data_IF_234791048537
#
_entry.id   IF_234791048537
#
_cell.length_a   1.000
_cell.length_b   1.000
_cell.length_c   1.000
_cell.angle_alpha   90.00
_cell.angle_beta   90.00
_cell.angle_gamma   90.00
#
_symmetry.space_group_name_H-M   'P 1'
#
loop_
_entity.id
_entity.type
_entity.pdbx_description
1 polymer ?
#
# COMPACT_ATOMS: atom_id res chain seq x y z
N UNK A 1 -11.58 -41.06 -3.88
CA UNK A 1 -12.07 -39.22 -3.90
C UNK A 1 -10.36 -39.16 -3.84
N UNK A 2 -10.38 -38.16 -4.88
CA UNK A 2 -9.39 -37.21 -4.37
C UNK A 2 -9.13 -36.08 -3.81
N UNK A 3 -8.85 -35.73 -2.96
CA UNK A 3 -9.09 -34.68 -2.11
C UNK A 3 -8.45 -33.17 -3.13
N UNK A 4 -9.04 -32.14 -3.07
CA UNK A 4 -8.84 -31.29 -3.52
C UNK A 4 -7.15 -31.03 -2.62
N UNK A 5 -6.53 -29.76 -3.55
CA UNK A 5 -5.11 -29.52 -2.70
C UNK A 5 -5.50 -28.41 -1.99
N UNK A 6 -5.06 -28.11 -0.66
CA UNK A 6 -5.63 -26.57 -0.22
C UNK A 6 -4.78 -26.02 0.34
N UNK A 7 -4.64 -25.01 -0.97
CA UNK A 7 -3.74 -24.03 -0.64
C UNK A 7 -3.29 -23.37 0.68
N UNK A 8 -1.71 -22.78 0.90
CA UNK A 8 -1.58 -22.22 2.00
C UNK A 8 -0.54 -21.17 2.08
N UNK A 9 -0.85 -20.01 2.46
CA UNK A 9 0.28 -18.98 2.49
C UNK A 9 -0.38 -17.74 3.29
N UNK A 10 0.92 -16.66 4.22
CA UNK A 10 0.38 -15.64 4.21
C UNK A 10 1.25 -14.59 4.18
N UNK A 11 0.44 -13.37 4.41
CA UNK A 11 1.34 -12.05 3.95
C UNK A 11 1.93 -11.75 5.23
N UNK A 12 3.46 -11.85 5.11
CA UNK A 12 4.27 -11.97 6.25
C UNK A 12 4.62 -10.40 6.52
N UNK A 13 4.65 -9.62 5.56
CA UNK A 13 4.68 -7.54 5.47
C UNK A 13 4.20 -7.15 4.56
N UNK A 14 4.13 -6.04 4.73
CA UNK A 14 2.94 -5.26 3.90
C UNK A 14 3.03 -3.71 4.44
N UNK A 15 4.02 -2.49 3.66
CA UNK A 15 4.67 -1.85 3.52
C UNK A 15 4.56 -0.45 2.36
N UNK A 16 4.43 0.72 3.04
CA UNK A 16 4.56 2.14 1.98
C UNK A 16 5.67 2.39 1.84
N UNK A 17 6.02 3.04 0.80
CA UNK A 17 7.20 3.85 0.80
C UNK A 17 6.68 5.29 0.17
N UNK A 18 7.23 6.06 0.65
CA UNK A 18 6.72 7.75 0.67
C UNK A 18 8.01 8.62 0.81
N UNK A 19 8.14 9.61 0.00
CA UNK A 19 9.63 10.42 0.40
C UNK A 19 10.53 9.94 1.15
N UNK A 20 11.37 8.84 0.09
CA UNK A 20 12.75 8.05 0.73
C UNK A 20 12.33 7.46 2.08
N UNK A 21 10.75 7.75 3.12
CA UNK A 21 10.78 6.74 3.97
C UNK A 21 10.00 5.65 3.66
N UNK A 22 9.96 4.52 5.02
CA UNK A 22 9.38 3.50 4.66
C UNK A 22 8.90 2.84 5.63
N UNK A 23 7.57 2.94 6.03
CA UNK A 23 6.35 2.34 6.96
C UNK A 23 5.26 1.10 6.71
N UNK A 24 5.37 -0.11 7.96
CA UNK A 24 4.75 -0.76 7.87
C UNK A 24 3.05 -0.44 7.67
N UNK A 25 2.36 -0.95 6.75
CA UNK A 25 0.57 -0.48 6.47
C UNK A 25 -0.25 -0.91 7.60
N UNK A 26 -0.78 0.06 8.58
CA UNK A 26 -1.28 1.26 8.03
C UNK A 26 0.01 2.16 8.05
N UNK A 27 0.15 3.23 7.59
CA UNK A 27 0.93 4.68 7.93
C UNK A 27 0.50 5.61 8.21
N UNK A 28 1.02 5.99 9.78
CA UNK A 28 0.17 7.36 9.93
C UNK A 28 0.82 8.86 9.73
N UNK A 29 0.13 9.87 9.41
CA UNK A 29 0.60 11.46 8.91
C UNK A 29 1.58 11.29 7.74
N UNK A 30 1.44 10.92 6.68
CA UNK A 30 2.10 10.69 5.24
C UNK A 30 1.72 12.31 4.81
N UNK A 31 2.83 12.99 4.25
CA UNK A 31 2.99 14.40 4.05
C UNK A 31 2.02 14.42 2.85
N UNK A 32 1.06 15.57 2.81
CA UNK A 32 0.29 15.03 1.31
C UNK A 32 1.16 15.60 0.02
N UNK A 33 1.18 15.42 -1.08
CA UNK A 33 2.04 15.55 -2.52
C UNK A 33 3.21 15.13 -2.66
N UNK A 34 2.82 13.55 -1.79
CA UNK A 34 4.12 12.47 -2.07
C UNK A 34 3.73 11.47 -3.17
N UNK A 35 4.61 10.75 -3.03
CA UNK A 35 4.18 9.77 -4.18
C UNK A 35 4.93 8.13 -3.47
N UNK A 36 3.50 7.43 -3.36
CA UNK A 36 3.08 6.23 -2.80
C UNK A 36 4.27 4.60 -3.65
N UNK A 37 4.75 3.57 -3.00
CA UNK A 37 4.81 2.58 -3.26
C UNK A 37 4.41 1.12 -2.36
N UNK A 38 3.62 0.61 -3.01
CA UNK A 38 3.34 -0.50 -1.57
C UNK A 38 4.14 -2.06 -2.14
N UNK A 39 4.68 -2.31 -1.32
CA UNK A 39 5.75 -3.17 -1.26
C UNK A 39 5.00 -4.43 -0.09
N UNK A 40 4.80 -5.36 -0.82
CA UNK A 40 4.28 -6.77 0.02
C UNK A 40 4.98 -7.92 -0.11
N UNK A 41 5.08 -9.12 1.17
CA UNK A 41 5.58 -9.54 1.03
C UNK A 41 4.76 -11.09 1.75
N UNK A 42 4.48 -11.88 0.65
CA UNK A 42 3.56 -13.13 0.52
C UNK A 42 4.88 -14.33 1.27
N UNK A 43 4.59 -15.31 2.22
CA UNK A 43 5.05 -16.33 2.63
C UNK A 43 4.51 -17.54 1.57
N UNK A 44 5.06 -18.70 1.46
CA UNK A 44 4.32 -20.04 0.99
C UNK A 44 4.18 -20.97 2.37
N UNK A 45 3.31 -21.09 2.69
CA UNK A 45 3.36 -22.35 3.79
C UNK A 45 2.49 -23.58 3.35
N UNK A 46 2.94 -23.96 2.07
CA UNK A 46 2.71 -25.20 1.64
C UNK A 46 4.37 -26.12 2.00
N UNK A 47 3.98 -27.62 1.61
CA UNK A 47 5.07 -28.57 1.40
C UNK A 47 5.89 -28.17 0.57
N UNK A 48 5.56 -27.78 -0.82
CA UNK A 48 5.63 -27.83 -2.02
C UNK A 48 6.39 -26.38 -2.72
N UNK A 49 6.86 -26.28 -3.71
CA UNK A 49 6.77 -25.32 -3.91
C UNK A 49 5.52 -24.55 -4.67
N UNK A 50 4.87 -23.66 -4.77
CA UNK A 50 4.19 -22.90 -4.93
C UNK A 50 4.52 -21.09 -5.66
N UNK A 51 4.14 -21.00 -7.32
CA UNK A 51 3.96 -19.87 -7.73
C UNK A 51 3.04 -19.04 -7.13
N UNK A 52 3.68 -17.93 -6.63
CA UNK A 52 3.22 -16.65 -5.82
C UNK A 52 1.70 -15.98 -6.29
N UNK A 53 0.71 -15.25 -6.48
CA UNK A 53 0.31 -14.23 -6.90
C UNK A 53 -0.10 -13.40 -6.04
N UNK A 54 -0.56 -12.05 -6.25
CA UNK A 54 -1.09 -11.26 -5.57
C UNK A 54 -1.90 -10.18 -6.75
N UNK A 55 -3.04 -9.83 -5.83
CA UNK A 55 -3.57 -8.29 -6.23
C UNK A 55 -3.97 -7.59 -5.17
N UNK A 56 -3.99 -5.97 -5.34
CA UNK A 56 -4.31 -5.58 -4.50
C UNK A 56 -4.81 -3.55 -5.35
N UNK A 57 -6.00 -3.31 -4.52
CA UNK A 57 -6.86 -1.60 -4.73
C UNK A 57 -6.60 -1.24 -3.83
N UNK A 58 -5.32 -0.11 -4.19
CA UNK A 58 -5.60 1.09 -3.42
C UNK A 58 -6.60 2.29 -4.05
N UNK A 59 -7.15 2.93 -2.63
CA UNK A 59 -8.24 3.65 -2.77
C UNK A 59 -8.03 5.13 -1.84
N UNK A 60 -8.05 6.30 -2.74
CA UNK A 60 -8.07 7.73 -2.43
C UNK A 60 -9.24 7.62 -1.60
N UNK A 61 -9.32 8.80 -0.49
CA UNK A 61 -10.07 9.26 0.56
C UNK A 61 -11.46 9.00 0.20
N UNK A 62 -11.74 9.43 -1.13
CA UNK A 62 -12.89 9.53 -1.82
C UNK A 62 -13.74 8.13 -2.13
N UNK A 63 -12.57 7.44 -2.41
CA UNK A 63 -12.94 6.19 -2.55
C UNK A 63 -12.74 5.82 -3.85
N UNK A 64 -12.08 6.68 -4.81
CA UNK A 64 -11.66 6.18 -5.97
C UNK A 64 -10.46 5.45 -6.52
N UNK A 65 -10.73 4.52 -7.11
CA UNK A 65 -8.93 3.90 -7.22
C UNK A 65 -7.88 4.37 -8.17
N UNK A 66 -6.86 4.36 -7.15
CA UNK A 66 -5.60 5.20 -7.96
C UNK A 66 -4.61 4.16 -7.82
N UNK A 67 -4.83 2.62 -7.56
CA UNK A 67 -4.30 1.51 -8.14
C UNK A 67 -5.04 0.13 -7.99
N UNK A 68 -4.68 -0.25 -9.33
CA UNK A 68 -5.41 -1.70 -9.28
C UNK A 68 -3.84 -2.65 -9.69
N UNK A 69 -3.31 -3.49 -8.74
CA UNK A 69 -1.98 -4.28 -9.05
C UNK A 69 -2.17 -5.68 -9.19
N UNK A 70 -1.78 -6.16 -10.35
CA UNK A 70 -2.10 -7.31 -10.39
C UNK A 70 -0.78 -8.19 -10.47
N UNK A 71 -0.04 -9.23 -10.45
CA UNK A 71 1.19 -10.07 -10.74
C UNK A 71 1.07 -11.26 -10.03
N UNK A 72 1.87 -11.89 -10.94
CA UNK A 72 2.19 -13.80 -11.10
C UNK A 72 3.83 -13.50 -10.94
N UNK A 73 4.31 -14.31 -9.62
CA UNK A 73 5.88 -14.15 -9.51
C UNK A 73 6.17 -14.83 -10.64
N UNK A 74 7.44 -14.78 -11.08
CA UNK A 74 8.46 -15.20 -12.55
C UNK A 74 8.76 -16.60 -11.79
N UNK A 75 9.37 -17.64 -12.23
CA UNK A 75 9.92 -18.74 -12.15
C UNK A 75 11.80 -18.39 -11.58
N UNK A 76 12.39 -18.85 -10.38
CA UNK A 76 11.83 -20.28 -9.90
C UNK A 76 10.83 -20.54 -9.02
N UNK A 77 9.90 -19.59 -8.64
CA UNK A 77 9.10 -19.64 -8.05
C UNK A 77 8.97 -20.09 -6.34
N UNK A 78 8.36 -19.56 -5.44
CA UNK A 78 8.54 -19.38 -4.22
C UNK A 78 8.60 -21.04 -3.19
N UNK A 79 9.68 -21.13 -2.78
CA UNK A 79 9.53 -23.05 -1.69
C UNK A 79 9.43 -22.57 -0.74
N UNK A 80 8.80 -23.81 -0.44
CA UNK A 80 8.14 -24.06 1.18
C UNK A 80 8.99 -23.33 2.31
N UNK A 81 8.10 -22.49 2.85
CA UNK A 81 8.37 -21.24 4.21
C UNK A 81 9.31 -20.03 3.80
N UNK A 82 9.59 -20.03 2.26
CA UNK A 82 10.11 -18.71 1.66
C UNK A 82 9.15 -17.71 1.76
N UNK A 83 9.91 -16.63 1.38
CA UNK A 83 8.66 -15.28 1.00
C UNK A 83 9.01 -14.97 -0.61
N UNK A 84 8.20 -14.54 -1.02
CA UNK A 84 7.87 -13.47 -2.21
C UNK A 84 7.43 -12.16 -2.40
N UNK A 85 8.70 -11.39 -2.78
CA UNK A 85 7.75 -9.68 -2.70
C UNK A 85 7.99 -9.17 -3.83
N UNK A 86 6.53 -8.85 -3.71
CA UNK A 86 5.62 -7.80 -5.02
C UNK A 86 5.94 -6.51 -4.50
N UNK A 87 6.37 -5.61 -5.62
CA UNK A 87 6.41 -4.33 -5.61
C UNK A 87 5.84 -3.34 -6.69
N UNK A 88 4.60 -2.98 -6.03
CA UNK A 88 3.60 -2.20 -6.96
C UNK A 88 4.25 -0.72 -8.02
N UNK A 89 3.09 -0.31 -8.56
CA UNK A 89 3.84 0.97 -9.35
C UNK A 89 3.76 2.10 -8.60
N UNK A 90 3.27 3.21 -8.90
CA UNK A 90 3.25 4.67 -8.17
C UNK A 90 2.04 5.24 -8.50
N UNK A 91 2.00 5.38 -7.40
CA UNK A 91 0.54 7.05 -7.04
C UNK A 91 0.65 8.08 -6.52
N UNK A 92 0.01 9.17 -6.50
CA UNK A 92 0.30 10.46 -6.29
C UNK A 92 -0.53 10.52 -4.68
N UNK A 93 -0.24 10.92 -3.45
CA UNK A 93 -1.02 11.12 -2.18
C UNK A 93 -1.49 11.83 -2.16
N UNK A 94 -1.98 12.90 -3.14
CA UNK A 94 -2.35 14.02 -3.53
C UNK A 94 -3.74 14.82 -2.34
N UNK A 95 -4.34 13.95 -1.57
CA UNK A 95 -5.64 14.26 -1.07
C UNK A 95 -5.38 13.81 0.48
N UNK A 96 -6.11 14.57 1.22
CA UNK A 96 -5.85 14.59 3.00
C UNK A 96 -7.07 14.03 3.35
N UNK A 97 -6.73 12.87 4.25
CA UNK A 97 -7.95 12.05 4.95
C UNK A 97 -6.99 10.26 5.15
N UNK A 98 -7.86 9.36 4.98
CA UNK A 98 -7.79 7.97 5.20
C UNK A 98 -7.75 7.58 3.53
N UNK A 99 -6.47 6.83 3.48
CA UNK A 99 -6.37 6.15 2.05
C UNK A 99 -6.52 4.54 2.25
N UNK A 100 -7.43 3.92 1.75
CA UNK A 100 -7.16 2.21 2.33
C UNK A 100 -6.81 1.19 0.87
N UNK A 101 -6.46 0.18 1.54
CA UNK A 101 -5.82 -0.85 0.63
C UNK A 101 -6.63 -2.46 0.55
N UNK A 102 -6.83 -2.94 -0.25
CA UNK A 102 -7.35 -4.46 -0.41
C UNK A 102 -6.41 -4.81 -0.92
N UNK A 103 -5.81 -6.34 -0.36
CA UNK A 103 -4.59 -7.20 -0.70
C UNK A 103 -5.17 -8.40 -0.72
N UNK A 104 -4.64 -9.29 -1.89
CA UNK A 104 -5.38 -10.65 -1.30
C UNK A 104 -3.97 -11.27 -2.50
N UNK A 105 -3.58 -12.31 -1.27
CA UNK A 105 -1.74 -12.94 -2.04
C UNK A 105 -2.99 -14.62 -2.21
N UNK A 106 -2.50 -14.49 -3.90
CA UNK A 106 -3.16 -15.88 -4.24
C UNK A 106 -1.80 -17.05 -4.61
N UNK A 107 -2.64 -18.24 -4.58
CA UNK A 107 -2.14 -19.40 -5.48
C UNK A 107 -2.23 -20.39 -6.52
N UNK A 108 -2.49 -20.79 -6.80
CA UNK A 108 -3.16 -21.67 -8.17
C UNK A 108 -3.25 -20.86 -9.27
N UNK A 109 -2.39 -19.98 -10.38
CA UNK A 109 -2.57 -19.36 -11.47
C UNK A 109 -4.05 -19.49 -12.17
N UNK A 110 -3.81 -20.92 -12.90
CA UNK A 110 -4.81 -21.50 -13.52
C UNK A 110 -6.44 -21.07 -12.82
N UNK A 111 -6.39 -21.12 -11.93
CA UNK A 111 -7.64 -21.12 -10.74
C UNK A 111 -7.10 -20.40 -9.78
N UNK A 112 -7.24 -18.96 -9.59
CA UNK A 112 -6.65 -18.57 -8.17
C UNK A 112 -7.26 -18.61 -7.16
N UNK A 113 -6.61 -18.84 -5.98
CA UNK A 113 -7.19 -19.26 -4.66
C UNK A 113 -6.10 -17.91 -3.40
N UNK A 114 -7.26 -17.13 -3.11
CA UNK A 114 -7.03 -16.20 -2.23
C UNK A 114 -6.64 -17.68 -0.35
N UNK A 115 -5.39 -17.34 -0.40
CA UNK A 115 -4.65 -18.12 0.77
C UNK A 115 -4.84 -16.86 1.59
N UNK A 116 -4.48 -15.65 1.71
CA UNK A 116 -4.27 -14.73 2.57
C UNK A 116 -5.03 -13.39 2.41
N UNK A 117 -5.74 -12.38 2.88
CA UNK A 117 -5.91 -11.17 2.65
C UNK A 117 -5.98 -10.05 3.79
N UNK A 118 -5.77 -9.20 3.34
CA UNK A 118 -6.23 -7.42 3.98
C UNK A 118 -6.53 -6.47 3.62
N UNK A 119 -7.94 -6.30 4.21
CA UNK A 119 -8.52 -5.19 4.02
C UNK A 119 -8.37 -4.20 5.25
N UNK A 120 -8.16 -2.53 4.48
CA UNK A 120 -7.80 -1.58 5.87
C UNK A 120 -7.32 0.03 5.38
N UNK A 121 -6.76 0.23 6.11
CA UNK A 121 -6.12 1.76 6.05
C UNK A 121 -4.53 1.09 5.52
N UNK A 122 -4.23 2.45 3.86
CA UNK A 122 -3.40 2.26 3.70
C UNK A 122 -2.45 3.07 5.04
N UNK A 123 -3.03 3.97 4.35
CA UNK A 123 -2.32 5.49 5.48
C UNK A 123 -3.39 6.12 5.48
N UNK A 124 -2.99 7.33 6.59
CA UNK A 124 -3.29 8.48 6.72
C UNK A 124 -2.44 9.79 6.41
N UNK A 125 -3.12 11.12 5.72
CA UNK A 125 -2.80 12.33 5.13
C UNK A 125 -2.86 13.59 6.38
N UNK A 126 -2.19 13.92 6.60
CA UNK A 126 -2.38 15.49 6.94
C UNK A 126 -2.94 16.30 5.85
N UNK A 127 -3.80 17.49 6.23
CA UNK A 127 -4.22 18.85 4.62
C UNK A 127 -2.33 19.59 5.44
N UNK A 128 -2.26 19.25 4.14
CA UNK A 128 -0.79 20.58 4.08
C UNK A 128 -1.77 21.98 4.83
N UNK A 129 -0.72 22.75 5.21
CA UNK A 129 -1.60 24.17 6.23
C UNK A 129 -1.28 25.39 5.20
N UNK A 130 -2.12 25.79 4.30
CA UNK A 130 -1.61 26.83 3.72
C UNK A 130 -0.74 27.60 4.37
N UNK A 131 0.37 28.19 3.40
CA UNK A 131 1.67 29.13 3.99
C UNK A 131 0.81 30.30 4.15
N UNK A 132 0.92 31.65 5.45
CA UNK A 132 0.02 32.24 5.40
C UNK A 132 0.51 33.55 4.85
N UNK A 133 -0.10 34.18 3.93
CA UNK A 133 -0.23 35.08 3.26
C UNK A 133 0.30 36.14 4.28
N UNK A 134 1.53 36.59 4.61
CA UNK A 134 1.75 37.67 5.29
C UNK A 134 1.55 38.98 4.35
N UNK A 135 0.85 39.74 4.42
CA UNK A 135 0.59 40.90 4.23
C UNK A 135 1.00 41.80 5.04
N UNK A 136 2.91 42.41 4.94
CA UNK A 136 2.93 43.17 5.77
C UNK A 136 1.94 44.69 5.95
N UNK A 137 1.55 44.63 7.10
CA UNK A 137 0.99 45.91 8.08
C UNK A 137 2.42 46.75 8.28
N UNK A 138 2.22 47.53 6.84
CA UNK A 138 3.15 49.02 7.07
C UNK A 138 2.33 50.00 8.27
N UNK A 139 2.90 50.03 9.68
CA UNK A 139 2.15 51.39 10.58
C UNK A 139 3.08 52.37 9.86
N UNK A 140 2.40 53.39 9.18
CA UNK A 140 3.31 54.27 8.78
C UNK A 140 2.51 55.61 9.30
N UNK A 141 2.29 55.73 10.58
CA UNK A 141 2.27 57.08 11.20
C UNK A 141 1.75 56.82 12.72
N UNK A 142 2.77 57.64 13.47
CA UNK A 142 2.62 57.83 14.92
C UNK A 142 2.51 59.37 15.40
N UNK A 143 1.09 59.28 15.92
CA UNK A 143 0.53 60.57 16.12
C UNK A 143 1.01 60.94 17.54
N UNK A 144 1.71 62.05 17.78
CA UNK A 144 1.96 62.06 18.97
C UNK A 144 1.28 63.60 19.95
N UNK A 145 0.10 63.31 20.52
CA UNK A 145 -0.36 64.77 21.08
C UNK A 145 0.16 65.21 22.31
#
# INVERSE_FOLDING_TARGET
ITLAEVYKGKISRKELKYDEARGAIPVSNVPQGERGIVTVLGRNDMATTQRMGIHWVVRDPDGVVVEDYYAWEMWPYCPPGDEHKFDGGRFDIDKPGTWTITIDLLMNEPDPVIVDSYDGALCTVEAAVPEPSFQRFGMTEYIKT
#
